data_IF_545109363544
#
_entry.id   IF_545109363544
#
_cell.length_a   1.000
_cell.length_b   1.000
_cell.length_c   1.000
_cell.angle_alpha   90.00
_cell.angle_beta   90.00
_cell.angle_gamma   90.00
#
_symmetry.space_group_name_H-M   'P 1'
#
loop_
_entity.id
_entity.type
_entity.pdbx_description
1 polymer ?
#
# COMPACT_ATOMS: atom_id res chain seq x y z
N UNK A 1 -13.50 -29.65 8.41
CA UNK A 1 -13.47 -29.26 8.89
C UNK A 1 -12.43 -28.18 9.37
N UNK A 2 -12.75 -26.84 9.60
CA UNK A 2 -13.59 -26.27 10.72
C UNK A 2 -14.52 -25.28 9.57
N UNK A 3 -15.75 -24.97 10.10
CA UNK A 3 -16.95 -23.95 9.89
C UNK A 3 -17.15 -23.01 11.12
N UNK A 4 -15.68 -23.10 11.98
CA UNK A 4 -15.50 -22.21 13.21
C UNK A 4 -15.38 -21.02 12.98
N UNK A 5 -14.52 -20.49 11.58
CA UNK A 5 -14.36 -18.98 11.83
C UNK A 5 -14.85 -18.13 10.94
N UNK A 6 -16.17 -18.56 10.61
CA UNK A 6 -17.54 -17.86 9.83
C UNK A 6 -18.43 -16.88 11.15
N UNK A 7 -18.21 -17.27 12.60
CA UNK A 7 -19.26 -16.61 13.30
C UNK A 7 -18.34 -15.43 14.08
N UNK A 8 -17.31 -14.49 13.70
CA UNK A 8 -16.55 -13.41 14.53
C UNK A 8 -16.90 -12.33 13.49
N UNK A 9 -17.30 -12.28 12.64
CA UNK A 9 -17.61 -11.19 11.96
C UNK A 9 -18.74 -10.30 12.16
N UNK A 10 -19.66 -10.15 13.16
CA UNK A 10 -21.03 -10.12 13.53
C UNK A 10 -20.73 -9.08 14.78
N UNK A 11 -20.00 -8.86 15.45
CA UNK A 11 -19.87 -8.25 16.35
C UNK A 11 -19.45 -6.70 16.51
N UNK A 12 -19.81 -5.25 16.33
CA UNK A 12 -19.68 -3.95 16.55
C UNK A 12 -18.14 -3.73 17.67
N UNK A 13 -17.15 -4.38 17.72
CA UNK A 13 -16.58 -3.87 18.56
C UNK A 13 -15.90 -2.42 18.54
N UNK A 14 -16.26 -2.26 19.64
CA UNK A 14 -15.75 -0.92 20.01
C UNK A 14 -14.43 -0.41 19.42
N UNK A 15 -13.16 0.75 19.40
CA UNK A 15 -11.89 0.50 19.29
C UNK A 15 -11.15 0.19 20.28
N UNK A 16 -10.17 -0.66 20.40
CA UNK A 16 -9.47 -0.94 21.27
C UNK A 16 -8.60 -0.10 21.80
N UNK A 17 -9.04 1.44 22.67
CA UNK A 17 -7.70 1.91 22.65
C UNK A 17 -6.18 1.43 23.16
N UNK A 18 -6.20 0.42 23.65
CA UNK A 18 -4.81 -0.21 24.32
C UNK A 18 -4.41 -1.03 23.05
N UNK A 19 -4.87 -1.24 21.87
CA UNK A 19 -4.41 -1.65 20.34
C UNK A 19 -4.00 -0.60 20.22
N UNK A 20 -4.92 0.23 20.16
CA UNK A 20 -3.92 1.94 19.29
C UNK A 20 -2.78 2.89 19.77
N UNK A 21 -2.74 2.43 20.96
CA UNK A 21 -1.40 3.28 21.85
C UNK A 21 -0.68 1.98 21.48
N UNK A 22 -0.92 0.85 21.23
CA UNK A 22 0.53 -0.16 21.08
C UNK A 22 1.08 0.33 19.40
N UNK A 23 -0.17 0.52 18.64
CA UNK A 23 0.16 0.88 17.06
C UNK A 23 0.83 2.34 17.16
N UNK A 24 0.51 2.99 18.22
CA UNK A 24 0.89 4.37 18.23
C UNK A 24 2.14 4.68 18.38
N UNK A 25 3.06 3.73 19.72
CA UNK A 25 4.11 3.39 20.00
C UNK A 25 5.06 2.90 19.16
N UNK A 26 4.38 1.73 17.94
CA UNK A 26 5.54 0.89 17.34
C UNK A 26 5.33 2.13 16.23
N UNK A 27 4.85 3.10 15.82
CA UNK A 27 4.86 3.95 14.51
C UNK A 27 5.78 5.25 15.52
N UNK A 28 5.78 5.25 16.39
CA UNK A 28 6.86 6.54 17.12
C UNK A 28 8.00 5.89 17.07
N UNK A 29 8.59 4.61 17.19
CA UNK A 29 9.73 3.64 16.86
C UNK A 29 10.26 3.63 15.59
N UNK A 30 9.26 3.71 15.02
CA UNK A 30 9.74 3.47 12.94
C UNK A 30 9.72 4.52 12.72
N UNK A 31 9.41 6.07 13.08
CA UNK A 31 9.49 7.15 12.97
C UNK A 31 11.01 7.63 13.22
N UNK A 32 11.41 7.35 14.57
CA UNK A 32 12.49 7.48 15.34
C UNK A 32 13.69 6.98 14.76
N UNK A 33 13.59 5.78 14.08
CA UNK A 33 15.04 4.76 12.96
C UNK A 33 14.77 5.23 11.75
N UNK A 34 13.38 5.50 11.28
CA UNK A 34 14.05 6.35 10.05
C UNK A 34 14.34 7.71 9.61
N UNK A 35 13.87 8.60 11.50
CA UNK A 35 14.44 9.79 10.96
C UNK A 35 16.20 9.73 11.57
N UNK A 36 16.49 8.62 11.73
CA UNK A 36 18.05 8.32 11.69
C UNK A 36 18.49 8.15 10.56
N UNK A 37 17.63 7.27 9.52
CA UNK A 37 18.23 7.06 8.92
C UNK A 37 18.16 8.54 7.57
N UNK A 38 17.26 9.34 7.74
CA UNK A 38 16.82 10.64 6.91
C UNK A 38 18.19 11.31 7.22
N UNK A 39 19.58 11.57 8.10
CA UNK A 39 20.30 12.38 7.95
C UNK A 39 21.27 12.98 6.98
N UNK A 40 20.90 12.23 5.60
CA UNK A 40 21.64 12.40 4.47
C UNK A 40 21.24 13.77 3.08
N UNK A 41 19.62 13.39 3.46
CA UNK A 41 19.30 14.50 2.21
C UNK A 41 18.43 15.47 2.68
N UNK A 42 18.23 16.47 2.83
CA UNK A 42 17.38 18.11 2.99
C UNK A 42 16.81 17.79 1.67
N UNK A 43 15.52 17.73 1.72
CA UNK A 43 14.50 18.54 0.43
C UNK A 43 14.87 19.55 -0.24
N UNK A 44 14.47 19.64 -1.33
CA UNK A 44 14.98 20.75 -2.03
C UNK A 44 14.25 22.36 -1.48
N UNK A 45 14.76 23.14 -2.08
CA UNK A 45 14.57 24.49 -1.18
C UNK A 45 13.38 24.95 -1.82
N UNK A 46 13.02 24.76 -3.04
CA UNK A 46 11.59 25.12 -4.30
C UNK A 46 11.00 24.14 -3.22
N UNK A 47 11.03 22.48 -2.98
CA UNK A 47 9.32 22.69 -2.25
C UNK A 47 9.37 22.95 -1.11
N UNK A 48 10.45 23.61 -0.33
CA UNK A 48 10.33 23.79 0.90
C UNK A 48 9.38 24.93 0.74
N UNK A 49 9.22 25.88 -0.21
CA UNK A 49 8.70 27.24 -0.31
C UNK A 49 7.72 26.67 -1.06
N UNK A 50 7.55 25.76 -2.22
CA UNK A 50 6.43 25.62 -2.25
C UNK A 50 5.26 25.44 -1.63
N UNK A 51 5.62 24.42 -0.37
CA UNK A 51 4.38 23.81 0.32
C UNK A 51 4.05 24.67 1.06
N UNK A 52 5.07 25.99 1.94
CA UNK A 52 4.80 27.24 2.52
C UNK A 52 3.50 27.51 2.03
N UNK A 53 3.79 28.08 0.46
CA UNK A 53 2.15 28.68 -0.63
C UNK A 53 1.21 27.59 -0.64
N UNK A 54 1.15 26.55 -0.26
CA UNK A 54 0.14 25.55 -0.26
C UNK A 54 -0.38 25.28 0.84
N UNK A 55 0.50 25.58 2.05
CA UNK A 55 -0.12 25.92 3.64
C UNK A 55 -0.65 26.92 3.93
N UNK A 56 -0.23 28.18 3.22
CA UNK A 56 -0.58 29.40 3.51
C UNK A 56 -2.21 29.61 2.57
N UNK A 57 -2.55 28.80 1.02
CA UNK A 57 -3.41 29.05 0.48
C UNK A 57 -4.59 27.88 1.30
N UNK A 58 -4.30 26.87 1.39
CA UNK A 58 -5.26 26.03 2.31
C UNK A 58 -5.97 26.62 3.83
N UNK A 59 -5.03 27.03 4.30
CA UNK A 59 -4.97 27.83 5.95
C UNK A 59 -6.63 28.85 5.79
N UNK A 60 -6.68 29.81 4.06
CA UNK A 60 -7.29 30.49 3.73
C UNK A 60 -8.91 30.09 3.84
N UNK A 61 -8.67 28.84 3.38
CA UNK A 61 -9.98 27.62 3.23
C UNK A 61 -10.95 27.58 4.34
N UNK A 62 -11.79 28.00 4.51
CA UNK A 62 -12.92 27.80 5.86
C UNK A 62 -13.23 25.97 5.93
N UNK A 63 -13.32 25.90 4.69
CA UNK A 63 -14.09 24.57 4.85
C UNK A 63 -12.80 23.20 5.02
N UNK A 64 -11.86 23.69 5.46
CA UNK A 64 -10.43 22.69 5.57
C UNK A 64 -10.22 22.58 6.73
N UNK A 65 -10.48 21.39 7.85
CA UNK A 65 -9.82 21.67 8.83
C UNK A 65 -8.75 21.09 9.53
N UNK A 66 -8.06 20.69 8.64
CA UNK A 66 -6.61 20.20 8.32
C UNK A 66 -6.08 20.57 6.90
N UNK A 67 -4.88 20.32 6.87
CA UNK A 67 -3.42 19.69 5.87
C UNK A 67 -3.01 18.96 6.07
N UNK A 68 -2.71 17.86 5.12
CA UNK A 68 -1.57 16.89 5.71
C UNK A 68 -0.96 16.37 4.34
N UNK A 69 0.37 16.77 4.25
CA UNK A 69 1.51 16.64 3.45
C UNK A 69 1.96 15.17 2.91
N UNK A 70 2.01 14.68 2.30
CA UNK A 70 1.96 13.63 1.63
C UNK A 70 2.77 13.20 0.12
N UNK A 71 2.77 12.06 -0.20
CA UNK A 71 3.52 11.83 -1.34
C UNK A 71 5.01 11.77 -1.28
N UNK A 72 5.83 11.75 -2.21
CA UNK A 72 6.75 11.56 -2.77
C UNK A 72 8.07 12.34 -1.88
N UNK A 73 7.73 14.15 -1.86
CA UNK A 73 8.62 14.45 -1.67
C UNK A 73 8.69 14.50 0.44
N UNK A 74 7.36 13.87 0.78
CA UNK A 74 7.27 13.81 2.27
C UNK A 74 7.93 12.46 2.52
N UNK A 75 7.91 11.52 1.52
CA UNK A 75 8.69 10.16 1.61
C UNK A 75 10.44 10.37 1.82
N UNK A 76 10.51 11.48 1.29
CA UNK A 76 12.17 11.61 0.80
C UNK A 76 12.54 10.98 0.07
N UNK A 77 11.62 11.00 -1.31
CA UNK A 77 11.77 10.01 -2.41
C UNK A 77 11.60 10.92 -3.62
N UNK A 78 11.61 12.10 -3.92
CA UNK A 78 11.53 12.98 -4.37
C UNK A 78 12.83 13.28 -5.84
N UNK A 79 12.23 13.88 -6.75
CA UNK A 79 13.16 14.54 -8.28
C UNK A 79 13.01 15.83 -7.58
N UNK A 80 13.90 16.50 -8.32
CA UNK A 80 13.61 17.82 -8.69
C UNK A 80 12.30 18.17 -8.63
N UNK A 81 11.71 17.87 -9.89
CA UNK A 81 10.43 17.58 -10.93
C UNK A 81 8.65 17.49 -9.74
N UNK A 82 9.29 16.52 -8.85
CA UNK A 82 8.30 15.95 -7.99
C UNK A 82 6.84 17.22 -7.63
N UNK A 83 5.81 16.59 -7.80
CA UNK A 83 4.59 17.28 -7.32
C UNK A 83 4.72 17.43 -5.89
N UNK A 84 3.62 17.93 -5.10
CA UNK A 84 3.36 18.38 -4.37
C UNK A 84 2.46 17.51 -3.45
N UNK A 85 2.05 16.76 -3.13
CA UNK A 85 0.77 15.74 -2.40
C UNK A 85 0.40 16.30 -1.25
N UNK A 86 -0.92 16.77 -0.89
CA UNK A 86 -1.69 17.14 -0.02
C UNK A 86 -3.14 16.14 0.00
N UNK A 87 -3.07 15.90 1.46
CA UNK A 87 -4.98 15.77 1.81
C UNK A 87 -5.12 16.69 2.70
N UNK A 88 -6.40 17.08 2.04
CA UNK A 88 -7.20 18.10 3.10
C UNK A 88 -8.60 17.71 2.90
N UNK A 89 -9.00 17.60 4.61
CA UNK A 89 -9.18 16.99 5.63
C UNK A 89 -10.58 18.94 5.56
N UNK A 90 -12.06 17.91 5.10
CA UNK A 90 -13.08 18.55 5.27
C UNK A 90 -14.28 17.60 6.04
N UNK A 91 -15.49 18.58 6.41
CA UNK A 91 -16.55 17.87 7.38
C UNK A 91 -17.28 17.06 5.97
N UNK A 92 -17.86 15.63 6.55
CA UNK A 92 -18.69 14.93 5.90
C UNK A 92 -19.88 15.40 4.82
N UNK A 93 -19.96 16.45 5.11
CA UNK A 93 -21.01 17.61 4.18
C UNK A 93 -20.74 18.13 2.97
N UNK A 94 -19.68 18.67 3.26
CA UNK A 94 -18.43 19.50 2.08
C UNK A 94 -18.37 18.25 1.38
N UNK A 95 -17.37 16.96 1.95
CA UNK A 95 -17.05 16.09 1.09
C UNK A 95 -18.37 14.94 -0.06
N UNK A 96 -19.26 14.96 0.16
CA UNK A 96 -20.59 14.79 -0.08
C UNK A 96 -20.85 16.19 -1.43
N UNK A 97 -21.03 16.98 -1.25
CA UNK A 97 -21.03 17.94 -2.06
C UNK A 97 -19.84 17.86 -3.12
N UNK A 98 -18.41 17.75 -3.20
CA UNK A 98 -17.14 17.30 -3.72
C UNK A 98 -17.52 16.08 -4.60
N UNK A 99 -17.84 15.08 -3.42
CA UNK A 99 -18.05 13.69 -4.16
C UNK A 99 -19.57 13.78 -5.74
N UNK A 100 -20.23 14.26 -4.99
CA UNK A 100 -21.45 14.35 -6.06
C UNK A 100 -21.11 15.59 -7.19
N UNK A 101 -20.35 16.24 -7.74
CA UNK A 101 -19.56 17.10 -8.40
C UNK A 101 -18.11 16.49 -8.79
N UNK A 102 -17.81 15.12 -8.53
CA UNK A 102 -16.68 14.52 -8.61
C UNK A 102 -15.37 15.30 -8.58
N UNK A 103 -15.92 16.06 -7.33
CA UNK A 103 -14.33 17.20 -7.25
C UNK A 103 -13.60 16.60 -6.14
N UNK A 104 -13.83 15.22 -5.64
CA UNK A 104 -12.72 14.94 -4.61
C UNK A 104 -11.41 14.83 -4.83
N UNK A 105 -10.56 15.50 -5.69
CA UNK A 105 -9.16 15.55 -5.94
C UNK A 105 -9.46 16.96 -6.98
N UNK A 106 -7.91 17.59 -6.80
CA UNK A 106 -7.37 18.97 -7.47
C UNK A 106 -6.36 19.29 -7.88
N UNK A 107 -5.61 19.42 -9.39
CA UNK A 107 -4.36 19.74 -9.36
C UNK A 107 -4.36 21.34 -9.28
N UNK A 108 -3.74 21.89 -8.77
CA UNK A 108 -3.61 23.55 -8.61
C UNK A 108 -1.89 23.88 -9.81
N UNK A 109 -2.13 23.90 -10.83
CA UNK A 109 -0.99 24.72 -11.42
C UNK A 109 -0.80 26.18 -10.54
N UNK A 110 0.83 26.62 -11.14
CA UNK A 110 1.31 28.55 -11.43
C UNK A 110 1.02 28.98 -9.79
N UNK A 111 1.46 28.18 -8.94
CA UNK A 111 1.68 28.61 -7.26
C UNK A 111 3.17 27.92 -6.93
N UNK A 112 3.57 26.35 -7.60
CA UNK A 112 5.03 25.98 -7.28
C UNK A 112 5.91 27.03 -7.76
N UNK A 113 6.96 27.13 -7.18
CA UNK A 113 8.48 28.15 -7.15
C UNK A 113 9.27 27.79 -8.49
N UNK A 114 9.05 26.45 -9.10
CA UNK A 114 9.92 25.45 -9.53
C UNK A 114 8.94 25.36 -11.14
N UNK A 115 9.80 24.71 -12.70
CA UNK A 115 8.98 24.59 -13.63
C UNK A 115 8.45 23.62 -13.65
N UNK A 116 6.70 23.62 -14.14
CA UNK A 116 6.11 22.41 -14.24
C UNK A 116 5.56 21.32 -13.01
N UNK A 117 6.29 22.13 -11.41
CA UNK A 117 5.51 21.85 -10.50
C UNK A 117 3.58 22.25 -10.57
N UNK A 118 2.62 21.17 -9.43
CA UNK A 118 1.84 21.58 -9.11
C UNK A 118 1.04 20.65 -7.95
N UNK A 119 0.14 21.44 -7.06
CA UNK A 119 0.09 20.21 -5.78
C UNK A 119 -1.36 19.61 -6.57
N UNK A 120 -0.80 18.04 -6.00
CA UNK A 120 -1.95 17.34 -6.22
C UNK A 120 -2.80 17.21 -4.56
N UNK A 121 -4.28 17.68 -4.87
CA UNK A 121 -4.83 17.42 -3.89
C UNK A 121 -5.77 16.71 -3.69
N UNK A 122 -5.94 15.73 -2.44
CA UNK A 122 -7.02 15.12 -2.08
C UNK A 122 -8.03 15.57 -0.69
N UNK A 123 -9.42 15.58 -1.17
CA UNK A 123 -10.71 16.15 -0.50
C UNK A 123 -10.66 14.29 0.49
N UNK A 124 -10.68 14.47 1.62
CA UNK A 124 -11.14 13.19 3.12
C UNK A 124 -11.70 13.67 4.05
N UNK A 125 -12.41 12.82 4.50
CA UNK A 125 -13.16 13.26 5.96
C UNK A 125 -11.90 12.72 7.14
N UNK A 126 -11.99 13.08 8.10
CA UNK A 126 -11.68 12.58 9.50
C UNK A 126 -12.66 11.51 9.80
N UNK A 127 -13.40 11.03 9.33
CA UNK A 127 -13.74 9.24 9.22
C UNK A 127 -13.13 8.40 8.30
N UNK A 128 -12.64 8.87 7.41
CA UNK A 128 -11.76 8.10 6.34
C UNK A 128 -10.89 7.78 7.00
N UNK A 129 -9.71 9.16 7.44
CA UNK A 129 -8.61 8.49 8.21
C UNK A 129 -8.88 7.42 9.59
N UNK A 130 -10.30 7.54 10.46
CA UNK A 130 -10.01 6.47 10.99
C UNK A 130 -10.72 4.88 10.11
N UNK A 131 -11.35 4.76 9.51
CA UNK A 131 -11.63 3.71 8.71
C UNK A 131 -10.01 3.62 8.20
N UNK A 132 -9.28 4.45 7.39
CA UNK A 132 -7.65 3.64 7.17
C UNK A 132 -6.90 3.41 7.85
N UNK A 133 -7.25 3.99 9.32
CA UNK A 133 -6.07 3.59 10.65
C UNK A 133 -6.64 2.04 10.81
N UNK A 134 -7.99 1.90 10.43
CA UNK A 134 -8.75 0.18 10.85
C UNK A 134 -8.70 -1.11 10.13
N UNK A 135 -8.54 -0.34 8.73
CA UNK A 135 -8.78 -1.72 7.65
C UNK A 135 -8.71 -1.33 6.18
N UNK A 136 -8.01 0.13 6.51
CA UNK A 136 -7.08 0.63 5.09
C UNK A 136 -6.21 -0.38 4.28
N UNK A 137 -6.75 -0.25 2.93
CA UNK A 137 -5.30 -1.17 2.19
C UNK A 137 -4.09 -1.03 2.78
N UNK A 138 -3.71 -1.85 2.08
CA UNK A 138 -1.41 -1.78 2.31
C UNK A 138 -1.24 -0.13 1.06
N UNK A 139 -2.11 -0.15 0.03
CA UNK A 139 -1.54 1.27 -0.94
C UNK A 139 -1.80 2.64 -0.28
N UNK A 140 -3.39 2.63 0.01
CA UNK A 140 -3.86 3.79 1.30
C UNK A 140 -3.02 3.92 2.68
N UNK A 141 -2.35 2.70 3.28
CA UNK A 141 -1.67 2.90 4.71
C UNK A 141 -0.33 3.37 3.74
N UNK A 142 0.51 2.56 3.00
CA UNK A 142 1.46 3.29 2.28
C UNK A 142 1.57 4.79 1.71
N UNK A 143 0.05 5.27 1.39
CA UNK A 143 0.36 6.36 1.07
C UNK A 143 0.44 7.96 2.15
N UNK A 144 0.42 7.22 3.38
CA UNK A 144 0.68 7.83 5.01
C UNK A 144 2.00 8.01 5.26
N UNK A 145 2.80 7.00 4.51
CA UNK A 145 4.40 6.51 5.05
C UNK A 145 5.20 8.32 4.90
N UNK A 146 5.60 8.87 5.96
CA UNK A 146 6.52 9.93 5.73
C UNK A 146 5.30 11.13 5.99
N UNK A 147 4.33 11.04 6.12
CA UNK A 147 3.22 12.35 6.14
C UNK A 147 3.21 12.79 7.29
N UNK A 148 2.90 14.02 7.14
CA UNK A 148 3.48 15.31 8.40
C UNK A 148 1.75 15.83 7.95
N UNK A 149 1.22 16.43 9.43
CA UNK A 149 -0.03 17.46 9.79
C UNK A 149 1.00 18.94 9.76
N UNK A 150 0.25 19.66 8.74
CA UNK A 150 0.87 20.74 8.50
C UNK A 150 0.15 21.82 9.55
N UNK A 151 -1.40 21.66 9.06
CA UNK A 151 -2.17 22.22 10.43
C UNK A 151 -2.95 21.51 10.73
N UNK A 152 -4.04 21.41 11.51
CA UNK A 152 -5.08 20.31 12.28
C UNK A 152 -5.77 22.00 13.28
N UNK A 153 -7.17 21.74 13.15
CA UNK A 153 -8.13 22.00 14.31
C UNK A 153 -8.48 20.91 15.22
N UNK A 154 -8.20 20.16 14.93
CA UNK A 154 -8.59 18.88 15.30
C UNK A 154 -7.00 17.84 15.84
N UNK A 155 -6.88 17.99 17.10
CA UNK A 155 -5.62 17.21 17.55
C UNK A 155 -5.52 15.55 17.37
N UNK A 156 -6.51 14.89 16.95
CA UNK A 156 -7.44 13.85 16.73
C UNK A 156 -6.50 13.03 15.44
N UNK A 157 -6.67 14.32 14.60
CA UNK A 157 -6.00 14.06 13.32
C UNK A 157 -4.66 13.29 12.83
N UNK A 158 -4.07 14.00 13.89
CA UNK A 158 -2.96 14.20 13.94
C UNK A 158 -2.26 12.45 14.76
N UNK A 159 -3.27 11.84 15.70
CA UNK A 159 -3.07 10.19 16.26
C UNK A 159 -3.72 9.08 15.00
N UNK A 160 -4.65 9.67 14.32
CA UNK A 160 -5.01 8.75 12.86
C UNK A 160 -4.34 8.88 11.85
N UNK A 161 -3.44 10.03 11.61
CA UNK A 161 -2.22 9.80 10.56
C UNK A 161 -1.38 9.49 11.05
N UNK A 162 -0.74 9.32 11.95
CA UNK A 162 -0.03 8.66 12.55
C UNK A 162 -0.16 6.64 12.78
N UNK A 163 -1.42 6.67 12.72
CA UNK A 163 -1.83 5.12 13.05
C UNK A 163 -2.01 4.45 11.69
N UNK A 164 -2.08 4.91 10.76
CA UNK A 164 -2.47 4.63 9.44
C UNK A 164 -1.46 3.66 8.59
N UNK A 165 0.13 4.06 9.01
CA UNK A 165 1.26 3.81 8.20
C UNK A 165 1.72 2.99 8.76
N UNK A 166 0.78 1.89 9.91
CA UNK A 166 1.41 0.13 10.40
C UNK A 166 0.98 -0.71 9.33
N UNK A 167 2.07 -1.54 9.31
CA UNK A 167 1.75 -3.05 8.94
C UNK A 167 1.08 -3.33 9.66
N UNK A 168 0.11 -4.42 9.08
CA UNK A 168 -1.12 -4.92 9.84
C UNK A 168 -0.76 -6.77 9.81
N UNK A 169 -0.42 -7.03 11.32
CA UNK A 169 0.32 -8.44 11.24
C UNK A 169 -1.05 -9.77 11.68
N UNK A 170 -2.04 -8.63 12.02
CA UNK A 170 -3.21 -9.68 12.39
C UNK A 170 -3.44 -9.75 10.73
N UNK A 171 -3.57 -9.04 9.76
CA UNK A 171 -4.16 -9.73 8.63
C UNK A 171 -2.66 -10.48 7.78
N UNK A 172 -1.59 -10.51 8.36
CA UNK A 172 -0.57 -11.15 7.72
C UNK A 172 -0.84 -12.93 7.36
N UNK A 173 -1.20 -13.79 8.08
CA UNK A 173 -1.83 -15.04 7.70
C UNK A 173 -2.21 -15.16 6.45
N UNK A 174 -4.02 -14.63 6.51
CA UNK A 174 -4.52 -14.75 5.82
C UNK A 174 -4.45 -14.12 4.14
N UNK A 175 -3.32 -12.88 3.92
CA UNK A 175 -2.74 -12.25 2.90
C UNK A 175 -1.92 -13.30 2.61
N UNK A 176 -0.97 -14.02 3.74
CA UNK A 176 0.21 -15.06 3.05
C UNK A 176 -0.55 -16.42 2.61
N UNK A 177 -1.57 -17.28 2.94
CA UNK A 177 -2.80 -17.54 2.41
C UNK A 177 -2.55 -17.58 0.74
N UNK A 178 -3.46 -16.42 0.98
CA UNK A 178 -4.47 -15.74 -0.35
C UNK A 178 -2.89 -15.66 -1.62
N UNK A 179 -2.34 -14.53 -1.40
CA UNK A 179 -0.95 -14.80 -2.24
C UNK A 179 -0.02 -16.17 -2.97
N UNK A 180 -0.16 -16.74 -1.72
CA UNK A 180 0.22 -18.17 -1.82
C UNK A 180 -0.59 -19.07 -3.02
N UNK A 181 -1.89 -19.11 -2.58
CA UNK A 181 -2.47 -20.23 -3.37
C UNK A 181 -2.64 -19.47 -4.95
N UNK A 182 -2.89 -18.17 -4.98
CA UNK A 182 -2.76 -17.36 -6.43
C UNK A 182 -1.47 -17.81 -7.35
N UNK A 183 -0.24 -17.74 -6.29
CA UNK A 183 1.14 -17.71 -7.04
C UNK A 183 0.94 -19.69 -7.49
N UNK A 184 0.18 -20.66 -6.50
CA UNK A 184 0.45 -21.74 -6.96
C UNK A 184 -0.37 -22.49 -8.37
N UNK A 185 -1.44 -21.41 -8.47
CA UNK A 185 -2.27 -21.48 -9.56
C UNK A 185 -1.80 -20.33 -10.63
N UNK A 186 -1.06 -19.57 -10.54
CA UNK A 186 -0.90 -18.68 -11.90
C UNK A 186 0.04 -19.64 -12.35
N UNK A 187 1.43 -19.90 -11.35
CA UNK A 187 2.67 -20.84 -11.79
C UNK A 187 1.69 -22.44 -12.21
N UNK A 188 0.96 -23.06 -11.48
CA UNK A 188 1.01 -24.67 -11.50
C UNK A 188 0.00 -24.72 -12.56
N UNK A 189 -1.45 -24.31 -12.61
CA UNK A 189 -2.34 -24.34 -13.59
C UNK A 189 -2.06 -23.32 -14.45
N UNK A 190 -2.19 -22.20 -14.64
CA UNK A 190 -2.07 -21.38 -16.02
C UNK A 190 -0.77 -21.27 -16.58
N UNK A 191 0.30 -21.82 -16.24
CA UNK A 191 1.39 -21.06 -16.69
C UNK A 191 1.83 -22.85 -17.02
N UNK A 192 1.87 -23.99 -16.40
CA UNK A 192 2.46 -24.94 -16.72
C UNK A 192 1.23 -25.83 -17.39
N UNK A 193 0.01 -26.30 -16.62
CA UNK A 193 -0.49 -27.32 -17.52
C UNK A 193 -1.57 -26.56 -18.48
N UNK A 194 -1.89 -25.30 -18.70
CA UNK A 194 -2.38 -24.26 -20.00
C UNK A 194 -1.61 -23.68 -20.94
N UNK A 195 0.22 -24.35 -20.47
CA UNK A 195 0.79 -23.43 -21.67
C UNK A 195 0.53 -22.06 -22.22
N UNK A 196 0.47 -21.18 -21.74
CA UNK A 196 -0.59 -20.44 -22.08
C UNK A 196 0.35 -19.22 -23.59
N UNK A 197 -0.24 -18.55 -24.13
CA UNK A 197 0.27 -18.02 -25.35
C UNK A 197 -0.55 -16.39 -25.32
N UNK A 198 0.03 -15.54 -25.93
CA UNK A 198 -0.33 -14.05 -26.58
C UNK A 198 -0.67 -13.57 -24.81
N UNK A 199 -1.91 -12.53 -25.17
CA UNK A 199 -2.13 -12.22 -24.06
C UNK A 199 -1.91 -12.82 -22.43
N UNK A 200 -2.96 -14.03 -22.47
CA UNK A 200 -2.55 -15.19 -21.45
C UNK A 200 -1.38 -15.41 -21.13
N UNK A 201 -0.10 -15.33 -21.77
CA UNK A 201 1.07 -15.66 -21.94
C UNK A 201 1.74 -14.48 -20.63
N UNK A 202 1.86 -13.24 -21.39
CA UNK A 202 1.88 -11.89 -20.40
C UNK A 202 1.57 -11.93 -19.28
N UNK A 203 -0.04 -11.99 -18.84
CA UNK A 203 -0.90 -11.88 -17.71
C UNK A 203 -0.09 -12.65 -16.71
N UNK A 204 -0.28 -14.21 -16.69
CA UNK A 204 -0.07 -15.19 -15.94
C UNK A 204 1.96 -14.56 -15.48
N UNK A 205 2.46 -14.44 -16.57
CA UNK A 205 3.81 -13.94 -16.00
C UNK A 205 3.76 -13.08 -15.45
N UNK A 206 3.15 -12.00 -15.81
CA UNK A 206 3.39 -10.71 -14.77
C UNK A 206 2.37 -10.93 -13.22
N UNK A 207 1.35 -11.43 -13.10
CA UNK A 207 1.14 -12.25 -12.31
C UNK A 207 1.56 -12.58 -10.76
N UNK A 208 2.56 -13.77 -11.41
CA UNK A 208 3.71 -15.02 -11.43
C UNK A 208 5.10 -13.99 -10.49
N UNK A 209 5.20 -12.61 -11.22
CA UNK A 209 6.05 -12.10 -10.60
C UNK A 209 5.75 -10.82 -9.50
N UNK A 210 4.13 -10.40 -9.39
CA UNK A 210 3.53 -9.81 -8.91
C UNK A 210 3.42 -10.41 -7.36
N UNK A 211 2.98 -11.44 -7.56
CA UNK A 211 2.98 -12.51 -6.56
C UNK A 211 3.68 -12.63 -5.31
N UNK A 212 4.55 -12.75 -5.97
CA UNK A 212 6.39 -13.43 -5.58
C UNK A 212 6.75 -12.36 -4.55
N UNK A 213 6.82 -10.88 -5.44
CA UNK A 213 7.17 -9.50 -4.85
C UNK A 213 5.98 -9.58 -3.63
N UNK A 214 4.88 -9.28 -3.56
CA UNK A 214 3.91 -9.68 -2.62
C UNK A 214 4.22 -10.22 -1.57
N UNK A 215 4.46 -11.56 -1.88
CA UNK A 215 4.94 -12.87 -0.47
C UNK A 215 5.87 -12.23 0.34
N UNK A 216 7.11 -11.53 -0.89
CA UNK A 216 8.17 -11.06 0.07
C UNK A 216 8.23 -9.96 0.82
N UNK A 217 7.24 -9.11 0.36
CA UNK A 217 6.44 -7.60 1.26
C UNK A 217 6.30 -8.31 2.54
N UNK A 218 5.26 -9.00 2.57
CA UNK A 218 4.90 -9.75 3.42
C UNK A 218 5.62 -10.24 4.68
N UNK A 219 6.46 -10.88 4.37
CA UNK A 219 7.32 -11.80 4.82
C UNK A 219 8.62 -11.06 5.50
N UNK A 220 8.43 -9.48 5.13
CA UNK A 220 9.30 -8.34 5.52
C UNK A 220 8.84 -7.33 6.52
N UNK A 221 7.18 -7.74 6.81
CA UNK A 221 6.28 -6.93 6.80
C UNK A 221 5.99 -5.45 6.50
N UNK A 222 6.50 -4.98 5.15
CA UNK A 222 6.92 -3.92 4.30
C UNK A 222 5.17 -3.61 3.64
N UNK A 223 4.57 -2.38 3.66
CA UNK A 223 3.30 -2.38 3.42
C UNK A 223 3.67 -2.58 1.29
N UNK A 224 2.82 -2.63 0.54
CA UNK A 224 2.66 -2.72 -0.70
C UNK A 224 2.39 -0.64 -0.93
N UNK A 225 3.93 -0.46 -2.03
CA UNK A 225 3.84 0.50 -2.11
C UNK A 225 2.76 1.13 -3.10
N UNK A 226 2.96 0.43 -4.19
CA UNK A 226 1.66 0.20 -5.82
C UNK A 226 2.78 -0.30 -6.77
N UNK A 227 2.13 -0.69 -7.38
CA UNK A 227 2.54 -1.46 -8.88
C UNK A 227 4.30 -0.41 -9.43
N UNK A 228 3.53 0.72 -9.68
CA UNK A 228 5.61 0.91 -9.97
C UNK A 228 6.32 1.47 -9.12
N UNK A 229 6.29 1.17 -7.81
CA UNK A 229 7.40 1.13 -6.98
C UNK A 229 7.60 -0.38 -6.10
N UNK A 230 6.59 -1.30 -6.85
CA UNK A 230 6.63 -2.50 -6.16
C UNK A 230 8.08 -3.47 -6.26
N UNK A 231 8.68 -3.71 -7.48
CA UNK A 231 10.08 -3.83 -7.78
C UNK A 231 11.44 -3.37 -6.92
N UNK A 232 11.13 -2.39 -7.21
CA UNK A 232 12.26 -0.78 -6.47
C UNK A 232 12.03 -1.71 -4.75
N UNK A 233 11.35 -1.55 -4.51
CA UNK A 233 10.87 -1.46 -3.23
C UNK A 233 11.67 -3.19 -2.43
N UNK A 234 10.96 -4.23 -3.52
CA UNK A 234 11.27 -5.36 -3.20
C UNK A 234 13.61 -5.48 -3.02
N UNK A 235 13.87 -4.96 -4.55
CA UNK A 235 15.30 -4.51 -4.46
C UNK A 235 15.99 -4.17 -3.52
N UNK A 236 15.25 -3.60 -2.23
CA UNK A 236 16.03 -2.54 -1.27
C UNK A 236 16.01 -3.52 0.17
N UNK A 237 15.18 -4.49 0.01
CA UNK A 237 15.29 -5.27 1.00
C UNK A 237 16.55 -5.95 1.82
N UNK A 238 17.08 -6.78 3.19
CA UNK A 238 17.73 -7.06 3.33
C UNK A 238 17.59 -8.73 3.19
N UNK A 239 16.12 -8.63 3.03
CA UNK A 239 15.75 -10.11 3.25
C UNK A 239 14.83 -10.98 2.23
N UNK A 240 15.21 -11.29 1.24
CA UNK A 240 14.54 -11.81 0.25
C UNK A 240 15.68 -12.77 -0.05
N UNK A 241 15.05 -13.72 -1.23
CA UNK A 241 15.57 -14.70 -2.08
C UNK A 241 16.72 -14.07 -3.25
N UNK A 242 18.24 -14.71 -3.23
CA UNK A 242 19.20 -13.97 -3.77
C UNK A 242 18.92 -14.22 -5.40
N UNK A 243 19.05 -13.10 -5.83
CA UNK A 243 18.90 -12.57 -7.57
C UNK A 243 17.74 -12.69 -7.79
N UNK A 244 16.54 -12.65 -6.73
CA UNK A 244 14.84 -13.09 -6.85
C UNK A 244 14.84 -11.63 -7.85
N UNK A 245 15.47 -10.39 -7.68
CA UNK A 245 14.82 -9.23 -9.02
C UNK A 245 15.07 -9.57 -10.06
N UNK A 246 16.29 -10.00 -10.25
CA UNK A 246 16.64 -10.23 -11.26
C UNK A 246 16.52 -11.45 -12.52
N UNK A 247 16.24 -12.53 -11.95
CA UNK A 247 15.24 -13.62 -12.17
C UNK A 247 13.66 -13.35 -12.66
N UNK A 248 13.28 -12.20 -12.06
CA UNK A 248 12.18 -11.63 -12.67
C UNK A 248 12.04 -10.97 -13.57
N UNK A 249 12.99 -10.02 -13.77
CA UNK A 249 13.23 -8.90 -14.73
C UNK A 249 13.59 -10.07 -15.97
N UNK A 250 14.51 -10.72 -15.65
CA UNK A 250 14.36 -11.95 -17.65
C UNK A 250 13.06 -12.67 -17.41
N UNK A 251 12.61 -13.48 -16.43
CA UNK A 251 11.31 -13.65 -16.82
C UNK A 251 10.35 -12.64 -17.35
N UNK A 252 10.06 -11.30 -17.10
CA UNK A 252 9.21 -10.34 -17.91
C UNK A 252 9.52 -10.37 -19.32
N UNK A 253 10.85 -10.38 -19.76
CA UNK A 253 11.68 -10.16 -20.84
C UNK A 253 11.47 -11.40 -21.84
N UNK A 254 11.58 -12.52 -21.40
CA UNK A 254 11.70 -13.42 -22.32
C UNK A 254 10.55 -14.77 -21.96
N UNK A 255 9.95 -14.74 -20.98
CA UNK A 255 8.79 -15.92 -20.45
C UNK A 255 8.95 -16.84 -20.90
N UNK A 256 10.40 -17.25 -20.13
CA UNK A 256 10.82 -18.46 -20.06
C UNK A 256 10.30 -19.84 -18.93
N UNK A 257 10.36 -20.62 -19.40
CA UNK A 257 9.70 -21.64 -18.26
C UNK A 257 10.74 -21.79 -17.26
N UNK A 258 12.23 -22.20 -17.68
CA UNK A 258 13.25 -22.07 -16.90
C UNK A 258 13.23 -21.41 -15.66
N UNK A 259 12.83 -20.45 -16.13
CA UNK A 259 12.99 -18.88 -15.50
C UNK A 259 11.94 -18.93 -14.72
N UNK A 260 10.18 -19.29 -14.90
CA UNK A 260 9.47 -19.26 -13.66
C UNK A 260 9.86 -20.53 -12.82
N UNK A 261 10.34 -21.71 -13.29
CA UNK A 261 11.02 -22.44 -12.25
C UNK A 261 12.00 -22.49 -11.35
N UNK A 262 12.38 -21.45 -11.66
CA UNK A 262 13.85 -21.03 -10.85
C UNK A 262 13.31 -20.09 -10.34
N UNK A 263 12.29 -19.22 -10.29
CA UNK A 263 12.02 -17.99 -9.46
C UNK A 263 11.02 -18.97 -8.26
N UNK A 264 10.66 -19.96 -8.57
CA UNK A 264 9.57 -21.01 -7.54
C UNK A 264 10.70 -21.35 -6.23
N UNK A 265 11.78 -22.20 -7.15
CA UNK A 265 12.60 -22.80 -6.47
C UNK A 265 13.29 -21.49 -5.61
N UNK A 266 13.57 -20.45 -6.05
CA UNK A 266 14.46 -19.38 -5.37
C UNK A 266 13.35 -19.20 -4.10
N UNK A 267 12.25 -18.67 -4.68
CA UNK A 267 11.36 -18.34 -3.51
C UNK A 267 11.21 -19.19 -2.20
N UNK A 268 11.00 -20.82 -2.48
CA UNK A 268 10.75 -22.02 -1.84
C UNK A 268 12.03 -22.34 -0.73
N UNK A 269 13.11 -22.18 -1.07
CA UNK A 269 14.38 -22.20 -1.04
C UNK A 269 14.50 -21.08 0.87
N UNK A 270 13.85 -19.50 0.37
CA UNK A 270 13.83 -18.76 1.21
C UNK A 270 12.97 -18.62 2.23
N UNK A 271 11.71 -19.14 1.61
CA UNK A 271 10.61 -18.30 2.44
C UNK A 271 10.52 -19.45 4.11
N UNK A 272 10.33 -18.59 4.95
CA UNK A 272 10.16 -19.17 5.98
C UNK A 272 8.49 -19.47 6.43
N UNK A 273 7.61 -19.29 5.58
CA UNK A 273 6.41 -19.44 5.17
C UNK A 273 5.70 -20.74 5.63
N UNK A 274 4.79 -21.71 6.27
CA UNK A 274 4.64 -23.29 6.01
C UNK A 274 3.26 -22.90 5.23
N UNK A 275 3.54 -23.54 4.05
CA UNK A 275 2.24 -22.75 2.81
C UNK A 275 1.88 -24.69 3.12
N UNK A 276 0.72 -24.16 2.42
CA UNK A 276 -0.39 -25.28 2.72
C UNK A 276 0.11 -26.38 0.98
N UNK A 277 0.33 -27.69 1.29
CA UNK A 277 0.58 -28.36 0.52
C UNK A 277 -0.60 -29.39 -0.70
N UNK A 278 -2.13 -28.98 -0.50
CA UNK A 278 -3.09 -29.53 -1.00
C UNK A 278 -3.63 -28.66 -1.79
N UNK A 279 -3.86 -28.77 -2.98
CA UNK A 279 -4.30 -28.28 -4.10
C UNK A 279 -5.66 -27.85 -4.04
N UNK A 280 -6.70 -28.95 -3.15
CA UNK A 280 -7.92 -28.10 -3.24
C UNK A 280 -7.93 -26.84 -2.44
N UNK A 281 -6.52 -26.81 -1.15
CA UNK A 281 -7.11 -25.50 -0.65
C UNK A 281 -6.42 -23.86 -1.28
N UNK A 282 -5.73 -24.61 -2.75
CA UNK A 282 -5.13 -23.80 -4.03
C UNK A 282 -6.31 -22.98 -4.57
N UNK A 283 -7.29 -23.60 -4.79
CA UNK A 283 -8.39 -23.94 -5.65
C UNK A 283 -9.54 -23.23 -4.70
N UNK A 284 -9.72 -23.46 -3.40
CA UNK A 284 -11.06 -23.26 -2.64
C UNK A 284 -10.57 -21.58 -1.74
N UNK A 285 -9.11 -21.41 -2.07
CA UNK A 285 -8.67 -19.92 -1.68
C UNK A 285 -8.98 -19.02 -2.84
N UNK A 286 -8.33 -19.70 -4.07
CA UNK A 286 -8.27 -18.94 -5.24
C UNK A 286 -9.78 -18.00 -5.43
N UNK A 287 -10.93 -19.33 -5.80
CA UNK A 287 -12.51 -19.57 -5.79
C UNK A 287 -12.77 -18.00 -4.87
N UNK A 288 -12.41 -17.94 -3.63
CA UNK A 288 -12.47 -16.65 -2.43
C UNK A 288 -12.14 -15.80 -2.84
N UNK A 289 -10.91 -15.40 -3.24
CA UNK A 289 -10.20 -14.26 -3.56
C UNK A 289 -10.40 -13.68 -5.11
N UNK A 290 -10.63 -14.83 -5.83
CA UNK A 290 -11.39 -13.76 -7.17
C UNK A 290 -12.86 -13.96 -8.23
N UNK A 291 -13.46 -15.32 -7.04
CA UNK A 291 -14.96 -15.54 -7.83
C UNK A 291 -15.75 -14.83 -7.30
N UNK A 292 -15.82 -14.89 -5.30
CA UNK A 292 -16.23 -14.51 -4.67
C UNK A 292 -15.93 -13.65 -3.35
N UNK A 293 -15.15 -12.68 -3.91
CA UNK A 293 -14.30 -11.29 -3.51
C UNK A 293 -15.80 -10.27 -2.92
N UNK A 294 -16.77 -10.25 -3.53
CA UNK A 294 -17.61 -9.65 -3.60
C UNK A 294 -18.58 -9.83 -2.50
N UNK A 295 -18.81 -11.43 -1.72
CA UNK A 295 -19.59 -11.32 -1.13
C UNK A 295 -19.12 -10.85 0.20
N UNK A 296 -17.91 -10.65 0.35
CA UNK A 296 -17.32 -10.32 1.96
C UNK A 296 -16.48 -8.45 1.95
N UNK A 297 -16.86 -7.81 2.53
CA UNK A 297 -16.39 -6.62 2.97
C UNK A 297 -14.64 -6.39 2.95
N UNK A 298 -14.06 -7.15 1.91
CA UNK A 298 -12.24 -6.71 1.97
C UNK A 298 -12.09 -6.18 0.24
N UNK A 299 -10.94 -5.45 0.43
CA UNK A 299 -10.65 -5.24 -1.20
C UNK A 299 -10.46 -6.68 -1.61
N UNK A 300 -10.44 -6.39 -3.03
CA UNK A 300 -9.50 -7.56 -3.99
C UNK A 300 -8.09 -7.61 -3.90
N UNK A 301 -7.55 -9.03 -3.51
CA UNK A 301 -6.43 -9.11 -2.98
C UNK A 301 -5.08 -8.05 -3.50
N UNK A 302 -5.62 -8.39 -4.92
CA UNK A 302 -4.40 -7.32 -5.29
C UNK A 302 -4.13 -5.93 -4.89
N UNK A 303 -5.24 -5.23 -4.22
CA UNK A 303 -5.48 -4.29 -3.45
C UNK A 303 -5.43 -4.20 -1.76
N UNK A 304 -5.32 -5.50 -1.74
CA UNK A 304 -5.61 -5.56 -0.23
C UNK A 304 -4.33 -5.57 0.56
#
# INVERSE_FOLDING_TARGET
MPVAAWRRLGQKGSMDFAALHGQIRYARIYRENKTRKRMGKAMYRHHEESLKIMEDMFRKREEVTALIFGGSVAKGNERPDSDLDAMAIVSEEHFRELDAQNRTAECISGFCTYEGGYFDVKYMTKEYLRQAAEKGSEPTRNSFVGSRVLYTMDPEITELVAAIPVFQEKEMEEKMLSFYCDLQLNYGYFWKACSPEGYMKIRTASEIIYTIYRLILQENKVLFPCNRRLEATVEKLASKPAGIVELCRRFAETQEDELADRIMESYHGWTSYDYPKDHNVYCSQYCMDFEKWWLFPRPLIGEW
#
